data_IF_594131717604
#
_entry.id   IF_594131717604
#
_cell.length_a   1.000
_cell.length_b   1.000
_cell.length_c   1.000
_cell.angle_alpha   90.00
_cell.angle_beta   90.00
_cell.angle_gamma   90.00
#
_symmetry.space_group_name_H-M   'P 1'
#
loop_
_entity.id
_entity.type
_entity.pdbx_description
1 polymer ?
#
# COMPACT_ATOMS: atom_id res chain seq x y z
N UNK A 1 -25.25 16.28 -9.00
CA UNK A 1 -26.62 16.41 -8.10
C UNK A 1 -26.74 17.70 -9.06
N UNK A 2 -28.16 17.45 -9.20
CA UNK A 2 -28.78 18.83 -9.85
C UNK A 2 -29.78 19.25 -9.00
N UNK A 3 -29.86 20.64 -8.43
CA UNK A 3 -30.47 20.60 -7.63
C UNK A 3 -31.13 22.18 -7.03
N UNK A 4 -31.30 22.87 -6.66
CA UNK A 4 -31.12 24.23 -5.87
C UNK A 4 -30.63 24.11 -4.60
N UNK A 5 -29.35 24.80 -4.06
CA UNK A 5 -29.05 25.13 -2.98
C UNK A 5 -29.68 26.49 -1.84
N UNK A 6 -29.11 25.58 -0.87
CA UNK A 6 -29.67 26.90 0.03
C UNK A 6 -28.25 27.23 0.76
N UNK A 7 -28.11 28.10 1.56
CA UNK A 7 -26.42 28.73 2.35
C UNK A 7 -26.36 27.97 3.29
N UNK A 8 -26.93 27.16 3.88
CA UNK A 8 -26.46 26.03 4.65
C UNK A 8 -26.55 24.17 4.07
N UNK A 9 -26.98 23.99 2.95
CA UNK A 9 -26.88 22.77 2.20
C UNK A 9 -25.32 21.92 2.66
N UNK A 10 -25.65 20.93 3.19
CA UNK A 10 -24.29 19.95 3.20
C UNK A 10 -24.65 19.03 2.48
N UNK A 11 -23.45 18.51 1.53
CA UNK A 11 -23.62 17.39 1.37
C UNK A 11 -22.14 16.10 1.60
N UNK A 12 -22.50 15.25 2.53
CA UNK A 12 -21.65 14.25 3.03
C UNK A 12 -21.42 13.21 2.16
N UNK A 13 -20.67 12.89 2.09
CA UNK A 13 -19.90 11.85 1.18
C UNK A 13 -18.76 10.72 1.90
N UNK A 14 -18.97 9.55 2.04
CA UNK A 14 -18.34 8.36 2.78
C UNK A 14 -17.72 7.72 1.38
N UNK A 15 -16.68 7.83 1.11
CA UNK A 15 -16.42 6.49 0.03
C UNK A 15 -15.15 5.47 1.45
N UNK A 16 -15.46 4.49 1.68
CA UNK A 16 -14.58 3.15 1.98
C UNK A 16 -12.91 3.21 1.55
N UNK A 17 -11.63 3.10 2.42
CA UNK A 17 -10.68 3.51 2.05
C UNK A 17 -9.62 2.23 2.18
N UNK A 18 -10.43 0.97 2.37
CA UNK A 18 -10.09 -0.39 2.25
C UNK A 18 -8.74 -0.56 1.25
N UNK A 19 -7.97 -1.33 1.83
CA UNK A 19 -6.60 -2.09 1.57
C UNK A 19 -6.93 -2.99 0.44
N UNK A 20 -7.05 -2.33 -0.99
CA UNK A 20 -7.09 -2.92 -1.94
C UNK A 20 -5.61 -4.14 -2.86
N UNK A 21 -5.64 -5.70 -3.18
CA UNK A 21 -4.50 -6.09 -3.79
C UNK A 21 -4.85 -5.65 -5.49
N UNK A 22 -3.87 -5.62 -6.15
CA UNK A 22 -4.12 -5.15 -7.49
C UNK A 22 -2.91 -6.56 -8.34
N UNK A 23 -3.38 -7.08 -8.75
CA UNK A 23 -2.91 -7.83 -10.07
C UNK A 23 -2.82 -7.42 -11.35
N UNK A 24 -2.12 -6.84 -12.56
CA UNK A 24 -1.67 -6.47 -13.56
C UNK A 24 -2.42 -7.66 -14.58
N UNK A 25 -2.63 -7.19 -15.76
CA UNK A 25 -3.57 -7.48 -17.03
C UNK A 25 -2.47 -8.78 -17.55
N UNK A 26 -2.57 -9.53 -17.46
CA UNK A 26 -1.73 -11.00 -17.83
C UNK A 26 -0.59 -10.79 -19.23
N UNK A 27 -0.94 -10.15 -19.77
CA UNK A 27 0.22 -9.31 -20.44
C UNK A 27 1.49 -8.65 -20.17
N UNK A 28 0.81 -7.51 -19.07
CA UNK A 28 2.54 -7.21 -18.23
C UNK A 28 3.03 -8.32 -17.84
N UNK A 29 4.31 -8.77 -18.61
CA UNK A 29 4.87 -9.76 -18.52
C UNK A 29 5.78 -9.73 -17.12
N UNK A 30 6.10 -8.36 -16.66
CA UNK A 30 6.90 -7.73 -15.87
C UNK A 30 6.08 -8.28 -14.42
N UNK A 31 5.57 -8.21 -14.12
CA UNK A 31 4.06 -8.33 -13.40
C UNK A 31 3.79 -9.89 -12.69
N UNK A 32 3.93 -10.43 -13.52
CA UNK A 32 3.33 -12.01 -13.60
C UNK A 32 3.34 -12.19 -12.08
N UNK A 33 2.82 -12.98 -12.08
CA UNK A 33 2.53 -13.85 -9.76
C UNK A 33 3.38 -12.31 -9.12
N UNK A 34 2.95 -11.35 -9.39
CA UNK A 34 3.03 -10.11 -8.63
C UNK A 34 1.68 -9.20 -8.50
N UNK A 35 1.31 -8.84 -7.11
CA UNK A 35 0.59 -7.68 -6.86
C UNK A 35 0.90 -6.71 -6.18
N UNK A 36 0.54 -5.26 -6.01
CA UNK A 36 0.65 -3.94 -5.98
C UNK A 36 -0.85 -3.68 -4.82
N UNK A 37 -0.03 -2.79 -3.41
CA UNK A 37 -1.26 -2.63 -2.74
C UNK A 37 -1.80 -1.36 -2.94
N UNK A 38 -3.16 -0.93 -2.73
CA UNK A 38 -3.84 0.46 -2.92
C UNK A 38 -4.38 0.76 -1.49
N UNK A 39 -4.55 1.73 -1.30
CA UNK A 39 -5.56 1.92 -0.03
C UNK A 39 -6.48 3.72 -0.92
N UNK A 40 -7.31 3.53 -0.86
CA UNK A 40 -8.39 4.63 -1.76
C UNK A 40 -7.60 4.77 -2.85
N UNK A 41 -6.80 6.17 -3.13
CA UNK A 41 -6.36 6.82 -4.14
C UNK A 41 -5.02 6.75 -4.51
N UNK A 42 -4.05 6.12 -3.35
CA UNK A 42 -3.10 5.88 -3.02
C UNK A 42 -2.12 4.18 -3.31
N UNK A 43 -1.09 4.31 -4.47
CA UNK A 43 -0.53 2.81 -4.19
C UNK A 43 0.31 2.90 -3.08
N UNK A 44 1.17 1.66 -2.44
CA UNK A 44 2.06 1.46 -1.68
C UNK A 44 3.33 1.41 -2.61
N UNK A 45 4.33 1.03 -1.41
CA UNK A 45 5.34 -0.30 -2.05
C UNK A 45 6.10 -0.39 -0.43
N UNK A 46 7.00 -1.28 -0.66
CA UNK A 46 7.96 -1.71 0.03
C UNK A 46 9.10 -1.24 -0.12
N UNK A 47 9.90 -0.42 1.19
CA UNK A 47 10.91 0.05 1.30
C UNK A 47 11.93 -0.55 2.69
N UNK A 48 13.36 -1.04 2.23
CA UNK A 48 14.08 -1.94 2.97
C UNK A 48 14.43 -1.49 4.83
N UNK A 49 13.96 0.40 4.67
CA UNK A 49 14.05 0.69 5.73
C UNK A 49 12.98 0.35 6.62
N UNK A 50 11.88 -0.23 6.16
CA UNK A 50 11.03 -0.29 7.11
C UNK A 50 10.59 -2.29 7.10
N UNK A 51 11.76 -2.83 6.58
CA UNK A 51 11.47 -4.01 6.86
C UNK A 51 13.02 -4.67 6.55
N UNK A 52 13.43 -4.91 7.58
CA UNK A 52 14.13 -5.25 8.36
C UNK A 52 14.94 -6.97 8.16
N UNK A 53 16.43 -6.93 7.36
CA UNK A 53 16.32 -8.58 7.12
C UNK A 53 15.50 -9.00 6.33
N UNK A 54 14.54 -8.46 5.49
CA UNK A 54 13.92 -8.58 4.06
C UNK A 54 14.61 -8.46 2.72
N UNK A 55 14.92 -9.52 2.00
CA UNK A 55 15.16 -8.94 0.55
C UNK A 55 13.45 -8.16 -0.41
N UNK A 56 13.53 -7.10 -0.02
CA UNK A 56 12.25 -6.41 -0.37
C UNK A 56 12.37 -6.87 -2.33
N UNK A 57 13.47 -6.71 -3.22
CA UNK A 57 13.15 -7.63 -4.44
C UNK A 57 13.11 -8.82 -4.43
N UNK A 58 13.34 -10.11 -3.49
CA UNK A 58 12.97 -10.93 -2.87
C UNK A 58 11.32 -11.11 -2.16
N UNK A 59 10.78 -10.51 -2.03
CA UNK A 59 9.81 -10.35 -0.81
C UNK A 59 8.50 -11.01 -1.33
N UNK A 60 7.70 -11.90 -1.17
CA UNK A 60 6.52 -12.80 -1.08
C UNK A 60 5.37 -12.33 0.06
N UNK A 61 4.64 -11.34 -0.35
CA UNK A 61 3.39 -11.18 0.48
C UNK A 61 2.76 -12.49 0.11
N UNK A 62 2.17 -13.23 1.59
CA UNK A 62 1.16 -13.95 1.50
C UNK A 62 -0.22 -13.18 1.81
N UNK A 63 -0.82 -13.20 0.34
CA UNK A 63 -2.29 -12.75 0.37
C UNK A 63 -3.80 -13.68 0.67
N UNK A 64 -3.39 -14.64 1.37
CA UNK A 64 -4.80 -15.10 2.61
C UNK A 64 -4.60 -14.39 3.96
N UNK A 65 -3.20 -13.76 4.48
CA UNK A 65 -3.49 -13.34 5.61
C UNK A 65 -4.29 -11.92 5.49
N UNK A 66 -4.81 -11.48 6.70
CA UNK A 66 -5.21 -10.04 7.00
C UNK A 66 -4.15 -9.22 6.68
N UNK A 67 -4.27 -7.62 5.90
CA UNK A 67 -4.05 -6.76 5.74
C UNK A 67 -4.11 -5.43 6.83
N UNK A 68 -3.43 -5.41 7.61
CA UNK A 68 -4.38 -4.11 8.54
C UNK A 68 -3.45 -2.85 8.46
N UNK A 69 -3.81 -1.33 8.60
CA UNK A 69 -3.79 -0.69 8.77
C UNK A 69 -2.95 0.15 10.08
N UNK A 70 -2.03 1.25 9.65
CA UNK A 70 -0.99 1.71 11.19
C UNK A 70 -1.40 3.06 10.95
N UNK A 71 -1.78 4.05 11.39
CA UNK A 71 -0.98 5.30 11.48
C UNK A 71 0.08 5.74 11.53
N UNK A 72 1.26 6.33 11.00
CA UNK A 72 2.73 6.57 11.38
C UNK A 72 3.09 7.98 11.44
N UNK A 73 2.72 9.04 12.46
CA UNK A 73 2.98 10.41 12.21
C UNK A 73 4.39 10.61 12.14
N UNK A 74 5.53 10.23 11.98
CA UNK A 74 6.58 9.85 11.99
C UNK A 74 7.39 9.85 10.25
N UNK A 75 6.15 9.72 9.67
CA UNK A 75 6.82 9.65 7.98
C UNK A 75 6.07 10.44 7.16
N UNK A 76 7.38 11.94 6.48
CA UNK A 76 6.46 12.73 5.63
C UNK A 76 5.09 13.56 6.56
N UNK A 77 5.12 13.66 7.75
CA UNK A 77 4.23 14.15 8.56
C UNK A 77 3.02 13.68 8.86
N UNK A 78 3.24 12.35 8.51
CA UNK A 78 1.54 11.52 8.94
C UNK A 78 1.52 10.97 7.38
N UNK A 79 1.29 9.08 7.73
CA UNK A 79 1.13 8.63 6.62
C UNK A 79 0.49 7.62 7.59
N UNK A 80 -0.50 7.14 6.25
CA UNK A 80 -0.90 5.43 6.80
C UNK A 80 -0.28 4.39 5.83
N UNK A 81 0.48 3.30 7.12
CA UNK A 81 1.01 2.14 6.65
C UNK A 81 -0.17 1.22 6.41
N UNK A 82 0.44 -0.29 5.68
CA UNK A 82 0.01 -1.06 5.44
C UNK A 82 1.00 -2.34 5.82
N UNK A 83 0.35 -3.20 6.60
CA UNK A 83 1.08 -4.04 7.66
C UNK A 83 0.46 -5.56 6.81
N UNK A 84 1.76 -6.29 6.48
CA UNK A 84 1.25 -7.88 6.13
C UNK A 84 1.87 -8.85 6.01
N UNK A 85 2.05 -10.12 5.99
CA UNK A 85 3.28 -11.23 6.84
C UNK A 85 3.82 -11.68 4.83
N UNK A 86 4.55 -12.50 5.38
CA UNK A 86 5.08 -12.96 4.42
C UNK A 86 4.62 -14.56 4.84
N UNK A 87 4.87 -16.00 3.68
CA UNK A 87 4.13 -17.15 3.89
C UNK A 87 4.84 -17.85 5.38
N UNK A 88 5.95 -17.53 5.26
CA UNK A 88 6.84 -17.74 6.86
C UNK A 88 5.93 -17.09 8.24
N UNK A 89 4.93 -15.90 8.11
CA UNK A 89 4.38 -15.11 9.36
C UNK A 89 5.14 -14.31 9.53
N UNK A 90 6.51 -13.77 9.15
CA UNK A 90 7.06 -12.49 8.85
C UNK A 90 6.30 -11.44 9.01
N UNK A 91 6.64 -10.46 9.51
CA UNK A 91 5.72 -8.99 9.07
C UNK A 91 6.71 -8.55 7.59
N UNK A 92 5.31 -7.65 6.59
CA UNK A 92 6.19 -7.04 5.93
C UNK A 92 5.35 -5.35 6.41
N UNK A 93 6.12 -4.43 5.79
CA UNK A 93 5.48 -3.06 6.07
C UNK A 93 5.56 -2.56 4.70
N UNK A 94 4.25 -1.57 4.44
CA UNK A 94 4.12 -0.67 3.31
C UNK A 94 3.79 0.37 3.24
N UNK A 95 4.45 1.26 2.83
CA UNK A 95 4.73 2.29 2.95
C UNK A 95 3.56 3.04 1.79
N UNK A 96 2.84 4.58 1.86
CA UNK A 96 2.58 5.23 0.59
C UNK A 96 3.91 5.28 -0.41
N UNK A 97 3.75 4.74 -1.88
CA UNK A 97 4.71 5.18 -3.11
C UNK A 97 5.56 6.62 -3.12
N UNK A 98 4.22 7.95 -2.48
CA UNK A 98 5.57 8.83 -2.59
C UNK A 98 6.17 9.50 -1.23
N UNK A 99 6.08 8.44 -0.66
CA UNK A 99 6.52 8.74 0.61
C UNK A 99 8.63 7.95 0.70
N UNK A 100 8.31 6.77 -0.39
CA UNK A 100 10.10 6.10 -0.78
C UNK A 100 11.01 7.28 -0.79
N UNK A 101 12.23 6.81 -0.64
CA UNK A 101 13.84 7.64 -0.62
C UNK A 101 13.68 9.24 0.28
N UNK A 102 12.79 9.10 1.16
CA UNK A 102 12.88 10.41 1.85
C UNK A 102 13.24 10.16 3.00
N UNK A 103 14.29 9.11 3.38
CA UNK A 103 15.09 8.24 4.53
C UNK A 103 16.34 7.72 3.94
N UNK A 104 17.27 8.03 3.06
CA UNK A 104 18.12 7.75 2.75
C UNK A 104 18.38 6.55 1.30
N UNK A 105 19.49 6.31 0.72
CA UNK A 105 19.75 5.28 0.05
C UNK A 105 18.72 3.77 0.23
N UNK A 106 18.03 3.54 -0.21
CA UNK A 106 17.48 2.35 0.24
C UNK A 106 16.83 0.90 -1.41
N UNK A 107 15.94 0.12 -0.62
CA UNK A 107 15.55 -0.76 -2.09
C UNK A 107 14.03 -0.60 -1.32
N UNK A 108 13.82 -0.82 -2.71
CA UNK A 108 11.79 -0.23 -3.22
C UNK A 108 11.41 -1.33 -4.28
N UNK A 109 10.22 -1.91 -4.07
CA UNK A 109 9.57 -2.62 -4.48
C UNK A 109 7.79 -2.18 -4.46
N UNK A 110 7.12 -1.89 -5.86
CA UNK A 110 5.83 -1.34 -5.90
C UNK A 110 4.96 -2.49 -6.10
N UNK A 111 5.39 -3.59 -6.88
CA UNK A 111 5.13 -5.20 -7.12
C UNK A 111 5.81 -6.53 -6.89
N UNK A 112 5.06 -6.69 -5.35
CA UNK A 112 5.63 -7.43 -4.71
C UNK A 112 5.20 -9.34 -5.12
N UNK A 113 5.50 -9.99 -5.02
CA UNK A 113 5.21 -11.65 -5.41
C UNK A 113 4.43 -11.69 -4.45
N UNK A 114 3.41 -12.63 -5.22
CA UNK A 114 1.96 -12.75 -4.48
C UNK A 114 2.05 -14.61 -3.84
N UNK A 115 2.09 -14.86 -3.25
CA UNK A 115 1.39 -16.45 -3.17
C UNK A 115 -0.11 -16.49 -2.47
#
# INVERSE_FOLDING_TARGET
IKRKWSRHAVVEIMFPMETAIHASHPRVKHNRGRVALSRGPLVYCMESVDNPGVSVPGAVLDTGSPLVTRWSPGLCGGACLIEGKDPSGRDLVFIPYYAWANRGPSSMEVWVRSR
#
